data_IF_246297109027
#
_entry.id   IF_246297109027
#
_cell.length_a   1.000
_cell.length_b   1.000
_cell.length_c   1.000
_cell.angle_alpha   90.00
_cell.angle_beta   90.00
_cell.angle_gamma   90.00
#
_symmetry.space_group_name_H-M   'P 1'
#
loop_
_entity.id
_entity.type
_entity.pdbx_description
1 polymer ?
#
# COMPACT_ATOMS: atom_id res chain seq x y z
N UNK A 1 -19.07 1.67 -30.13
CA UNK A 1 -17.45 2.49 -30.61
C UNK A 1 -18.19 3.61 -31.99
N UNK A 2 -17.60 4.81 -32.03
CA UNK A 2 -17.32 5.55 -33.05
C UNK A 2 -15.87 5.50 -34.25
N UNK A 3 -16.38 5.37 -35.06
CA UNK A 3 -15.29 5.54 -35.95
C UNK A 3 -15.05 6.58 -36.88
N UNK A 4 -14.36 7.17 -36.80
CA UNK A 4 -14.46 8.40 -38.24
C UNK A 4 -13.57 8.17 -39.14
N UNK A 5 -14.14 8.07 -40.32
CA UNK A 5 -13.05 7.83 -41.62
C UNK A 5 -12.82 9.21 -42.41
N UNK A 6 -11.56 9.57 -42.53
CA UNK A 6 -11.12 10.47 -43.22
C UNK A 6 -10.90 10.42 -44.22
N UNK A 7 -11.45 11.08 -45.63
CA UNK A 7 -11.40 10.50 -47.13
C UNK A 7 -10.15 11.95 -47.74
N UNK A 8 -9.29 11.32 -48.51
CA UNK A 8 -8.96 12.38 -49.42
C UNK A 8 -9.93 12.26 -50.60
N UNK A 9 -9.94 13.13 -51.56
CA UNK A 9 -9.77 13.41 -52.38
C UNK A 9 -9.50 13.86 -53.54
N UNK A 10 -8.92 13.81 -54.72
CA UNK A 10 -8.22 14.27 -55.71
C UNK A 10 -8.64 14.99 -56.68
N UNK A 11 -9.47 15.91 -57.12
CA UNK A 11 -10.16 16.25 -58.33
C UNK A 11 -9.25 16.49 -59.18
N UNK A 12 -9.94 16.32 -60.63
CA UNK A 12 -9.07 16.24 -61.88
C UNK A 12 -8.30 17.46 -62.16
N UNK A 13 -8.34 18.34 -61.21
CA UNK A 13 -7.02 19.18 -61.55
C UNK A 13 -6.12 19.06 -61.08
N UNK A 14 -5.74 17.99 -60.18
CA UNK A 14 -4.65 17.19 -59.13
C UNK A 14 -4.92 17.60 -58.03
N UNK A 15 -5.72 18.78 -57.50
CA UNK A 15 -5.95 19.32 -56.26
C UNK A 15 -6.38 18.05 -55.36
N UNK A 16 -5.79 18.14 -54.28
CA UNK A 16 -6.04 17.21 -53.28
C UNK A 16 -6.87 17.63 -51.97
N UNK A 17 -8.18 16.94 -52.17
CA UNK A 17 -8.69 17.85 -50.68
C UNK A 17 -8.91 17.34 -49.66
N UNK A 18 -8.67 17.40 -48.62
CA UNK A 18 -8.63 16.17 -46.88
C UNK A 18 -9.48 16.77 -46.60
N UNK A 19 -10.38 16.25 -45.99
CA UNK A 19 -11.56 16.48 -44.79
C UNK A 19 -10.38 16.90 -43.51
N UNK A 20 -10.97 18.44 -42.90
CA UNK A 20 -10.98 18.77 -42.03
C UNK A 20 -10.87 17.72 -40.59
N UNK A 21 -9.49 18.02 -39.98
CA UNK A 21 -9.77 17.17 -38.43
C UNK A 21 -8.86 17.71 -37.58
N UNK A 22 -10.26 18.94 -36.88
CA UNK A 22 -9.82 19.86 -35.80
C UNK A 22 -8.59 19.10 -34.80
N UNK A 23 -7.89 17.79 -34.88
CA UNK A 23 -7.13 18.04 -33.96
C UNK A 23 -5.29 17.55 -34.23
N UNK A 24 -4.85 17.62 -33.40
CA UNK A 24 -3.65 17.65 -33.49
C UNK A 24 -2.74 16.17 -34.70
N UNK A 25 -2.04 16.65 -35.53
CA UNK A 25 -1.56 16.52 -35.90
C UNK A 25 -0.37 14.52 -35.32
N UNK A 26 -0.46 13.87 -35.57
CA UNK A 26 0.43 12.33 -34.95
C UNK A 26 0.02 11.52 -34.56
N UNK A 27 -1.59 10.61 -34.54
CA UNK A 27 -1.61 9.16 -34.72
C UNK A 27 -2.82 8.90 -35.74
N UNK A 28 -2.71 8.17 -36.32
CA UNK A 28 -3.96 7.58 -37.42
C UNK A 28 -4.76 7.28 -36.52
N UNK A 29 -5.19 6.46 -35.37
CA UNK A 29 -6.09 6.10 -34.35
C UNK A 29 -5.88 6.62 -32.92
N UNK A 30 -7.04 7.18 -32.51
CA UNK A 30 -7.12 7.73 -31.21
C UNK A 30 -8.12 6.90 -30.77
N UNK A 31 -7.71 6.49 -29.54
CA UNK A 31 -8.21 5.69 -28.03
C UNK A 31 -9.27 7.09 -27.75
N UNK A 32 -10.69 6.73 -27.51
CA UNK A 32 -11.62 7.43 -26.33
C UNK A 32 -11.56 7.30 -25.61
N UNK A 33 -11.93 8.30 -24.41
CA UNK A 33 -11.95 8.05 -23.04
C UNK A 33 -12.24 6.62 -22.18
N UNK A 34 -13.45 6.18 -22.16
CA UNK A 34 -13.58 5.16 -21.93
C UNK A 34 -12.50 3.51 -22.33
N UNK A 35 -12.19 3.88 -23.25
CA UNK A 35 -10.75 2.80 -23.63
C UNK A 35 -9.87 3.04 -22.57
N UNK A 36 -9.43 4.32 -23.22
CA UNK A 36 -8.18 4.85 -21.81
C UNK A 36 -8.42 4.50 -20.17
N UNK A 37 -9.55 4.55 -20.01
CA UNK A 37 -10.03 4.44 -18.70
C UNK A 37 -10.18 2.46 -18.29
N UNK A 38 -10.26 1.66 -18.95
CA UNK A 38 -10.47 0.67 -18.97
C UNK A 38 -9.17 -0.21 -19.24
N UNK A 39 -8.52 0.74 -19.80
CA UNK A 39 -6.88 0.02 -20.15
C UNK A 39 -6.09 0.49 -18.78
N UNK A 40 -6.22 1.96 -18.61
CA UNK A 40 -5.77 1.93 -17.08
C UNK A 40 -6.27 1.21 -16.29
N UNK A 41 -7.48 0.36 -15.87
CA UNK A 41 -7.84 0.02 -14.97
C UNK A 41 -7.63 -1.55 -14.85
N UNK A 42 -7.46 -2.63 -16.08
CA UNK A 42 -6.71 -3.39 -16.30
C UNK A 42 -5.64 -2.98 -16.44
N UNK A 43 -4.32 -2.47 -16.14
CA UNK A 43 -3.42 -2.50 -16.09
C UNK A 43 -2.77 -2.22 -14.42
N UNK A 44 -3.52 -0.92 -13.76
CA UNK A 44 -2.76 -0.50 -12.58
C UNK A 44 -3.92 -1.31 -11.63
N UNK A 45 -4.90 -1.52 -11.74
CA UNK A 45 -5.93 -2.05 -10.68
C UNK A 45 -5.77 -3.85 -10.92
N UNK A 46 -6.07 -4.26 -11.77
CA UNK A 46 -6.24 -5.57 -12.36
C UNK A 46 -4.37 -6.15 -12.45
N UNK A 47 -3.16 -5.10 -12.45
CA UNK A 47 -1.76 -5.90 -12.78
C UNK A 47 -1.29 -6.56 -13.87
N UNK A 48 -2.71 -5.92 -15.47
CA UNK A 48 -2.62 -7.06 -16.06
C UNK A 48 -1.14 -7.06 -17.27
N UNK A 49 -0.28 -7.01 -17.33
CA UNK A 49 1.11 -6.99 -18.27
C UNK A 49 0.76 -6.49 -19.99
N UNK A 50 1.06 -5.24 -20.40
CA UNK A 50 0.82 -5.27 -21.88
C UNK A 50 0.76 -5.82 -22.69
N UNK A 51 1.31 -6.65 -22.92
CA UNK A 51 0.75 -7.87 -23.59
C UNK A 51 -0.14 -8.90 -23.33
N UNK A 52 -0.78 -8.88 -22.23
CA UNK A 52 -1.95 -9.97 -21.73
C UNK A 52 -2.66 -8.96 -22.60
N UNK A 53 -3.02 -7.44 -21.50
CA UNK A 53 -3.26 -6.27 -21.82
C UNK A 53 -4.21 -6.16 -23.84
N UNK A 54 -2.95 -6.01 -24.24
CA UNK A 54 -3.34 -6.32 -25.85
C UNK A 54 -4.06 -7.24 -26.42
N UNK A 55 -3.58 -8.63 -25.82
CA UNK A 55 -4.51 -9.21 -26.73
C UNK A 55 -5.68 -9.44 -26.22
N UNK A 56 -5.93 -9.39 -25.13
CA UNK A 56 -7.28 -9.12 -24.35
C UNK A 56 -8.43 -8.25 -24.89
N UNK A 57 -7.98 -6.72 -25.45
CA UNK A 57 -8.31 -5.91 -25.62
C UNK A 57 -8.62 -6.23 -27.29
N UNK A 58 -7.66 -7.08 -28.03
CA UNK A 58 -8.44 -7.44 -29.20
C UNK A 58 -9.19 -8.57 -29.50
N UNK A 59 -8.97 -9.62 -28.40
CA UNK A 59 -10.31 -10.27 -28.68
C UNK A 59 -11.15 -10.30 -27.90
N UNK A 60 -11.79 -9.64 -26.30
CA UNK A 60 -12.32 -9.34 -26.46
C UNK A 60 -13.29 -8.06 -26.46
N UNK A 61 -12.49 -7.48 -26.74
CA UNK A 61 -13.31 -5.97 -27.15
C UNK A 61 -13.01 -5.53 -28.92
N UNK A 62 -12.72 -6.25 -29.82
CA UNK A 62 -12.10 -6.29 -31.02
C UNK A 62 -11.18 -4.81 -31.58
N UNK A 63 -10.62 -3.85 -30.14
CA UNK A 63 -9.78 -3.21 -30.21
C UNK A 63 -8.10 -3.54 -30.63
N UNK A 64 -7.22 -3.31 -31.63
CA UNK A 64 -5.94 -3.65 -31.84
C UNK A 64 -5.32 -2.18 -31.30
N UNK A 65 -4.51 -2.98 -30.12
CA UNK A 65 -3.31 -1.81 -29.57
C UNK A 65 -2.10 -2.02 -29.04
N UNK A 66 -1.27 -1.57 -29.74
CA UNK A 66 0.19 -2.02 -29.47
C UNK A 66 0.08 -1.43 -27.96
N UNK A 67 1.30 -2.41 -27.30
CA UNK A 67 1.73 -2.61 -25.92
C UNK A 67 2.25 -0.58 -25.73
N UNK A 68 2.86 0.01 -27.31
CA UNK A 68 3.47 1.33 -26.67
C UNK A 68 2.03 2.23 -26.37
N UNK A 69 0.79 1.71 -27.09
CA UNK A 69 -0.25 2.25 -26.73
C UNK A 69 -0.61 2.46 -25.20
N UNK A 70 -0.58 1.23 -25.08
CA UNK A 70 -1.36 0.72 -23.72
C UNK A 70 -0.18 2.00 -22.79
N UNK A 71 1.09 2.00 -22.60
CA UNK A 71 2.26 2.01 -22.07
C UNK A 71 1.71 3.74 -22.06
N UNK A 72 1.61 4.33 -23.25
CA UNK A 72 1.34 5.81 -23.47
C UNK A 72 -0.08 6.33 -22.73
N UNK A 73 -0.84 5.50 -22.72
CA UNK A 73 -1.95 5.67 -22.32
C UNK A 73 -2.20 5.96 -20.70
N UNK A 74 -1.61 4.72 -19.93
CA UNK A 74 -1.20 4.79 -18.33
C UNK A 74 -0.16 5.52 -17.65
N UNK A 75 1.00 6.49 -18.49
CA UNK A 75 1.67 7.46 -18.94
C UNK A 75 0.81 8.96 -18.48
N UNK A 76 0.31 8.75 -19.10
CA UNK A 76 -0.89 9.95 -19.36
C UNK A 76 -1.82 10.16 -17.93
N UNK A 77 -2.36 8.62 -17.94
CA UNK A 77 -3.40 8.47 -16.52
C UNK A 77 -2.57 8.91 -15.48
N UNK A 78 -1.46 8.63 -15.22
CA UNK A 78 -0.28 8.75 -14.09
C UNK A 78 0.60 10.17 -14.10
N UNK A 79 0.52 10.99 -15.24
CA UNK A 79 0.52 12.67 -14.73
C UNK A 79 -0.72 13.08 -14.54
N UNK A 80 -2.00 12.37 -15.17
CA UNK A 80 -3.11 13.45 -15.10
C UNK A 80 -3.33 13.76 -13.51
N UNK A 81 -3.42 12.15 -12.45
CA UNK A 81 -3.35 11.83 -11.64
C UNK A 81 -2.49 12.61 -10.47
N UNK A 82 -1.63 13.36 -10.74
CA UNK A 82 -0.71 13.71 -9.73
C UNK A 82 -1.24 15.10 -8.72
N UNK A 83 -2.23 15.81 -9.46
CA UNK A 83 -2.92 16.62 -8.70
C UNK A 83 -3.40 15.98 -7.24
N UNK A 84 -4.51 14.76 -7.80
CA UNK A 84 -4.98 13.85 -6.80
C UNK A 84 -4.50 13.31 -5.52
N UNK A 85 -3.13 12.95 -6.23
CA UNK A 85 -2.64 12.39 -5.49
C UNK A 85 -1.66 13.14 -4.39
N UNK A 86 -1.29 14.62 -4.73
CA UNK A 86 -1.00 15.80 -4.10
C UNK A 86 -1.94 15.99 -2.79
N UNK A 87 -3.21 15.95 -3.44
CA UNK A 87 -4.21 16.41 -2.22
C UNK A 87 -4.34 14.99 -1.31
N UNK A 88 -4.29 13.79 -1.69
CA UNK A 88 -4.05 12.75 -0.76
C UNK A 88 -3.33 12.92 0.49
N UNK A 89 -1.91 13.42 -0.44
CA UNK A 89 -0.68 13.72 0.52
C UNK A 89 -1.52 14.57 1.57
N UNK A 90 -1.51 15.54 1.39
CA UNK A 90 -2.33 16.45 2.64
C UNK A 90 -3.31 16.06 3.07
N UNK A 91 -4.49 15.62 2.66
CA UNK A 91 -5.40 14.75 3.73
C UNK A 91 -4.30 14.51 4.84
N UNK A 92 -3.65 13.61 3.96
CA UNK A 92 -2.83 11.97 5.19
C UNK A 92 -1.77 13.19 6.12
N UNK A 93 -1.42 14.14 6.33
CA UNK A 93 -0.58 14.56 6.55
C UNK A 93 -1.58 15.51 7.76
N UNK A 94 -3.09 15.86 7.45
CA UNK A 94 -3.47 15.62 8.45
C UNK A 94 -4.51 15.02 9.46
N UNK A 95 -4.24 14.19 9.41
CA UNK A 95 -4.97 12.35 9.93
C UNK A 95 -4.57 12.58 11.17
N UNK A 96 -5.04 12.05 11.79
CA UNK A 96 -4.70 11.76 13.56
C UNK A 96 -3.95 10.44 13.96
N UNK A 97 -4.72 9.59 13.09
CA UNK A 97 -3.90 8.26 12.88
C UNK A 97 -3.63 7.65 11.63
N UNK A 98 -2.30 7.34 11.29
CA UNK A 98 -1.95 6.81 10.18
C UNK A 98 -1.44 5.33 10.09
N UNK A 99 -1.48 4.43 9.45
CA UNK A 99 -0.71 2.78 9.22
C UNK A 99 0.67 3.61 8.05
N UNK A 100 1.66 2.60 8.75
CA UNK A 100 2.84 2.41 7.58
C UNK A 100 3.32 1.63 7.04
N UNK A 101 3.17 0.86 6.34
CA UNK A 101 4.23 -0.29 5.98
C UNK A 101 5.29 0.28 4.77
N UNK A 102 6.16 -1.03 4.16
CA UNK A 102 6.52 -0.91 3.26
C UNK A 102 6.84 -2.84 2.83
N UNK A 103 7.03 -3.09 1.48
CA UNK A 103 7.04 -4.26 0.83
C UNK A 103 8.67 -4.11 -0.23
N UNK A 104 9.19 -5.02 -0.26
CA UNK A 104 10.19 -4.54 -1.16
C UNK A 104 9.62 -5.11 -2.96
N UNK A 105 10.11 -4.31 -3.56
CA UNK A 105 9.91 -4.52 -5.19
C UNK A 105 11.65 -4.45 -6.10
N UNK A 106 11.50 -5.13 -7.12
CA UNK A 106 12.49 -5.01 -7.89
C UNK A 106 12.23 -4.34 -9.09
N UNK A 107 13.07 -3.39 -9.49
CA UNK A 107 13.27 -1.92 -10.87
C UNK A 107 14.44 -2.56 -11.26
N UNK A 108 14.39 -2.71 -12.43
CA UNK A 108 15.68 -2.77 -13.21
C UNK A 108 16.73 -3.72 -12.52
N UNK A 109 16.41 -4.95 -11.76
CA UNK A 109 17.03 -5.96 -10.48
C UNK A 109 17.77 -5.23 -9.93
N UNK A 110 17.22 -3.78 -9.50
CA UNK A 110 18.05 -3.53 -8.19
C UNK A 110 16.42 -3.52 -7.21
N UNK A 111 16.76 -3.72 -6.27
CA UNK A 111 16.28 -3.31 -4.87
C UNK A 111 15.21 -2.90 -4.46
N UNK A 112 14.00 -1.93 -4.46
CA UNK A 112 13.69 -1.10 -4.55
C UNK A 112 12.01 -1.06 -3.04
N UNK A 113 11.52 -0.31 -3.03
CA UNK A 113 10.56 -0.44 -1.57
C UNK A 113 9.42 0.27 -2.29
N UNK A 114 8.31 -0.07 -2.43
CA UNK A 114 6.70 0.59 -2.59
C UNK A 114 6.14 0.53 -0.98
N UNK A 115 6.53 1.80 -0.71
CA UNK A 115 5.99 2.20 1.26
C UNK A 115 4.33 2.29 0.66
N UNK A 116 3.83 2.53 1.79
CA UNK A 116 2.29 2.43 1.86
C UNK A 116 2.02 3.44 2.90
N UNK A 117 1.39 4.61 2.46
CA UNK A 117 1.02 5.35 3.92
C UNK A 117 -0.68 5.62 4.02
N UNK A 118 -1.63 5.36 4.96
CA UNK A 118 -3.06 4.63 4.79
C UNK A 118 -3.84 5.15 6.17
N UNK A 119 -5.00 5.08 6.18
CA UNK A 119 -5.97 5.76 7.23
C UNK A 119 -6.97 4.52 6.91
N UNK A 120 -8.19 4.51 7.51
CA UNK A 120 -9.63 3.85 7.38
C UNK A 120 -9.75 3.83 6.09
N UNK A 121 -9.80 5.18 5.44
CA UNK A 121 -10.39 5.65 4.07
C UNK A 121 -9.06 5.84 3.23
N UNK A 122 -8.36 6.23 2.99
CA UNK A 122 -7.18 6.87 2.07
C UNK A 122 -5.81 5.48 1.98
N UNK A 123 -5.83 4.96 1.07
CA UNK A 123 -3.94 4.90 1.28
C UNK A 123 -3.50 5.07 -0.42
N UNK A 124 -2.00 5.74 0.39
CA UNK A 124 -1.25 6.31 -0.74
C UNK A 124 -0.06 5.29 -0.85
N UNK A 125 0.49 4.50 -2.35
CA UNK A 125 1.19 4.01 -2.51
C UNK A 125 2.16 4.89 -3.23
N UNK A 126 3.31 4.56 -2.41
CA UNK A 126 5.06 5.61 -3.39
C UNK A 126 5.87 4.61 -3.01
N UNK A 127 6.75 4.58 -4.55
CA UNK A 127 8.64 4.50 -4.41
C UNK A 127 9.19 5.07 -3.94
N UNK A 128 9.76 4.39 -3.24
CA UNK A 128 11.44 4.83 -2.50
C UNK A 128 12.58 3.78 -2.51
N UNK A 129 14.09 4.57 -2.63
CA UNK A 129 15.27 3.53 -2.31
C UNK A 129 15.36 3.65 -0.77
N UNK A 130 15.04 2.17 -0.42
CA UNK A 130 15.56 1.62 0.44
C UNK A 130 14.18 1.72 2.09
N UNK A 131 14.62 1.57 3.18
CA UNK A 131 13.96 1.26 4.49
C UNK A 131 14.22 2.11 5.36
N UNK A 132 14.68 3.58 5.00
CA UNK A 132 15.37 4.75 6.01
C UNK A 132 13.83 5.37 6.42
N UNK A 133 13.95 5.88 7.99
CA UNK A 133 13.31 6.59 8.28
C UNK A 133 12.99 8.14 7.68
N UNK A 134 14.20 8.22 7.00
CA UNK A 134 14.35 9.54 6.31
C UNK A 134 13.19 9.38 4.84
N UNK A 135 13.18 8.53 4.40
CA UNK A 135 12.24 8.21 3.72
C UNK A 135 10.38 8.86 3.98
N UNK A 136 10.29 8.60 5.10
CA UNK A 136 8.61 9.51 6.04
C UNK A 136 9.19 10.24 6.43
N UNK A 137 10.01 11.15 7.03
CA UNK A 137 10.60 12.54 7.43
C UNK A 137 10.50 13.20 6.08
N UNK A 138 11.02 13.19 4.88
CA UNK A 138 11.23 14.02 3.67
C UNK A 138 10.00 13.64 3.05
N UNK A 139 9.26 12.82 3.26
CA UNK A 139 7.70 12.94 2.58
C UNK A 139 6.50 13.53 3.24
N UNK A 140 6.81 13.11 4.71
CA UNK A 140 5.58 13.59 6.06
C UNK A 140 6.07 15.00 6.55
N UNK A 141 7.82 14.85 7.31
CA UNK A 141 7.98 15.77 7.54
C UNK A 141 7.58 16.02 9.42
N UNK A 142 7.01 17.51 9.42
CA UNK A 142 6.73 18.04 10.62
C UNK A 142 5.39 17.28 10.83
N UNK A 143 4.43 16.89 10.18
CA UNK A 143 3.20 16.11 9.95
C UNK A 143 3.38 15.22 11.30
N UNK A 144 4.33 14.16 11.04
CA UNK A 144 4.86 12.81 11.81
C UNK A 144 4.29 12.99 13.38
N UNK A 145 4.80 14.53 13.53
CA UNK A 145 4.61 14.98 15.69
C UNK A 145 3.00 14.82 15.71
N UNK A 146 2.20 15.39 14.98
CA UNK A 146 0.72 15.11 14.84
C UNK A 146 0.20 13.77 14.60
N UNK A 147 0.56 12.60 14.34
CA UNK A 147 0.26 11.72 13.91
C UNK A 147 0.12 10.40 15.03
N UNK A 148 -0.45 9.72 15.51
CA UNK A 148 -0.43 8.72 15.78
C UNK A 148 -0.06 7.38 14.73
N UNK A 149 1.11 6.75 14.93
CA UNK A 149 1.49 5.73 14.01
C UNK A 149 1.18 4.15 13.97
N UNK A 150 0.62 3.61 13.23
CA UNK A 150 0.73 2.38 13.17
C UNK A 150 1.61 1.85 12.58
N UNK A 151 2.93 1.00 13.02
CA UNK A 151 3.74 0.30 11.74
C UNK A 151 3.96 -1.25 12.38
N UNK A 152 4.87 -1.93 11.63
CA UNK A 152 5.22 -2.95 11.78
C UNK A 152 6.43 -2.48 13.06
N UNK A 153 7.48 -3.56 13.40
CA UNK A 153 8.18 -3.53 14.55
C UNK A 153 9.90 -3.63 13.82
N UNK A 154 9.57 -2.82 12.90
CA UNK A 154 10.90 -2.52 11.98
C UNK A 154 11.57 -1.11 12.90
N UNK A 155 12.91 -1.19 12.68
CA UNK A 155 13.12 -0.13 13.80
C UNK A 155 13.54 1.48 13.28
N UNK A 156 13.36 1.43 12.05
CA UNK A 156 13.14 2.52 11.08
C UNK A 156 12.20 3.52 11.76
N UNK A 157 11.04 3.13 12.26
CA UNK A 157 9.69 3.23 12.97
C UNK A 157 9.99 4.23 14.24
N UNK A 158 10.88 3.30 14.85
CA UNK A 158 11.14 4.03 16.42
C UNK A 158 12.03 5.32 16.35
N UNK A 159 12.70 5.56 15.35
CA UNK A 159 13.30 6.71 16.03
C UNK A 159 12.91 7.45 14.78
N UNK A 160 11.74 7.90 14.51
CA UNK A 160 10.44 8.71 13.82
C UNK A 160 9.63 9.28 15.21
N UNK A 161 9.69 10.70 15.11
CA UNK A 161 9.07 11.85 16.02
C UNK A 161 7.59 11.65 16.01
N UNK A 162 6.90 10.87 16.56
CA UNK A 162 5.36 10.80 16.01
C UNK A 162 4.76 11.00 17.36
N UNK A 163 3.56 11.44 17.44
CA UNK A 163 2.78 11.95 18.30
C UNK A 163 2.94 10.88 19.60
N UNK A 164 2.29 9.36 18.65
CA UNK A 164 2.14 8.28 19.64
C UNK A 164 2.27 7.22 18.31
N UNK A 165 3.14 6.20 19.33
CA UNK A 165 3.26 5.27 18.23
C UNK A 165 2.56 3.55 18.65
N UNK A 166 2.18 3.00 17.64
CA UNK A 166 1.12 1.90 18.42
C UNK A 166 1.48 0.71 16.99
N UNK A 167 2.38 -0.25 17.72
CA UNK A 167 2.65 -1.77 16.63
C UNK A 167 1.66 -2.49 16.46
N UNK A 168 1.45 -2.68 15.23
CA UNK A 168 0.68 -3.38 14.38
C UNK A 168 0.58 -4.51 14.95
N UNK A 169 -1.15 -4.68 15.55
CA UNK A 169 -1.44 -6.19 15.66
C UNK A 169 -1.78 -7.30 14.95
N UNK A 170 -1.98 -7.11 13.77
CA UNK A 170 -2.43 -7.81 13.11
C UNK A 170 -1.29 -8.37 12.76
N UNK A 171 0.25 -7.71 12.35
CA UNK A 171 1.65 -8.15 12.29
C UNK A 171 2.06 -9.30 13.56
N UNK A 172 1.99 -8.93 14.47
CA UNK A 172 2.18 -9.59 15.72
C UNK A 172 1.22 -11.18 15.74
N UNK A 173 0.02 -10.87 15.29
CA UNK A 173 -0.58 -12.35 15.73
C UNK A 173 -0.67 -13.04 14.39
N UNK A 174 -0.60 -12.63 13.11
CA UNK A 174 0.29 -13.46 12.33
C UNK A 174 1.72 -14.16 12.63
N UNK A 175 2.92 -13.63 12.97
CA UNK A 175 3.89 -14.07 13.78
C UNK A 175 3.51 -15.08 15.10
N UNK A 176 2.62 -14.52 15.67
CA UNK A 176 2.53 -15.42 16.23
C UNK A 176 1.73 -17.14 16.19
N UNK A 177 1.26 -16.72 15.51
CA UNK A 177 -0.34 -17.76 14.69
C UNK A 177 1.05 -19.09 13.92
N UNK A 178 2.10 -18.19 12.95
CA UNK A 178 3.10 -19.18 12.28
C UNK A 178 3.64 -19.97 13.64
N UNK A 179 3.61 -19.12 14.41
CA UNK A 179 4.90 -19.61 15.64
C UNK A 179 3.70 -20.99 16.23
N UNK A 180 2.24 -21.11 16.54
CA UNK A 180 1.66 -22.05 16.65
C UNK A 180 1.16 -22.81 15.93
N UNK A 181 1.56 -22.81 14.49
CA UNK A 181 1.49 -24.12 13.68
C UNK A 181 2.56 -25.09 13.72
N UNK A 182 3.83 -23.94 14.18
CA UNK A 182 5.48 -24.45 13.74
C UNK A 182 5.41 -25.69 15.15
N UNK A 183 4.83 -25.66 16.02
CA UNK A 183 5.26 -26.29 17.02
C UNK A 183 3.41 -26.23 18.26
N UNK A 184 2.41 -27.19 17.62
CA UNK A 184 0.96 -26.89 18.09
C UNK A 184 1.13 -27.82 19.28
N UNK A 185 1.66 -27.92 20.40
CA UNK A 185 2.23 -28.48 21.57
C UNK A 185 2.77 -27.40 22.81
N UNK A 186 3.22 -26.34 21.98
CA UNK A 186 3.49 -25.48 22.97
C UNK A 186 2.64 -24.25 23.09
N UNK A 187 2.66 -23.52 24.21
CA UNK A 187 1.41 -23.13 24.95
C UNK A 187 1.18 -21.46 24.81
N UNK A 188 2.63 -20.74 24.83
CA UNK A 188 3.39 -19.53 24.98
C UNK A 188 2.66 -18.49 23.94
N UNK A 189 2.94 -19.25 22.82
CA UNK A 189 2.35 -18.26 21.67
C UNK A 189 0.94 -18.23 21.37
N UNK A 190 -0.20 -19.18 22.09
CA UNK A 190 -1.48 -19.33 22.25
C UNK A 190 -2.03 -17.99 23.38
N UNK A 191 -0.88 -18.00 24.57
CA UNK A 191 -1.57 -17.43 25.85
C UNK A 191 -1.21 -15.88 25.40
N UNK A 192 -0.18 -14.97 24.16
CA UNK A 192 -0.29 -14.44 23.67
C UNK A 192 -0.69 -13.92 22.61
N UNK A 193 -1.38 -14.85 21.95
CA UNK A 193 -2.20 -15.01 20.97
C UNK A 193 -3.90 -13.99 21.78
N UNK A 194 -4.15 -14.46 22.80
CA UNK A 194 -5.06 -14.78 23.93
C UNK A 194 -5.39 -13.47 24.48
N UNK A 195 -4.31 -12.85 24.67
CA UNK A 195 -3.97 -11.96 25.85
C UNK A 195 -4.26 -10.37 24.66
N UNK A 196 -4.00 -10.60 23.51
CA UNK A 196 -4.10 -9.55 22.39
C UNK A 196 -5.47 -9.43 22.15
N UNK A 197 -5.93 -10.53 21.68
CA UNK A 197 -7.32 -10.55 20.61
C UNK A 197 -8.72 -10.37 22.45
N UNK A 198 -7.91 -10.28 23.84
CA UNK A 198 -8.90 -10.02 24.87
C UNK A 198 -9.13 -8.25 24.72
N UNK A 199 -7.51 -7.85 24.55
CA UNK A 199 -7.46 -6.39 24.99
C UNK A 199 -8.34 -5.69 23.18
N UNK A 200 -7.99 -6.33 22.37
CA UNK A 200 -9.02 -5.96 21.88
C UNK A 200 -10.64 -6.14 21.17
N UNK A 201 -10.97 -7.19 22.24
CA UNK A 201 -12.24 -7.01 22.57
C UNK A 201 -12.32 -6.28 23.31
N UNK A 202 -11.85 -6.20 24.21
CA UNK A 202 -12.45 -5.01 25.60
C UNK A 202 -12.19 -3.19 24.79
N UNK A 203 -11.32 -3.01 24.17
CA UNK A 203 -11.49 -1.86 23.38
C UNK A 203 -13.34 -1.89 21.68
N UNK A 204 -12.92 -2.83 21.49
CA UNK A 204 -14.09 -3.17 20.74
C UNK A 204 -15.78 -2.81 21.31
N UNK A 205 -15.84 -3.45 23.06
CA UNK A 205 -16.80 -3.61 23.24
C UNK A 205 -17.02 -1.97 24.06
N UNK A 206 -15.53 -1.65 24.52
CA UNK A 206 -15.70 -0.55 25.62
C UNK A 206 -15.05 0.92 25.25
N UNK A 207 -15.41 1.10 23.66
CA UNK A 207 -15.04 2.34 22.24
C UNK A 207 -14.81 3.72 22.94
N UNK A 208 -15.16 3.82 24.14
CA UNK A 208 -14.95 5.15 24.89
C UNK A 208 -14.99 5.39 25.68
N UNK A 209 -14.36 4.41 26.31
CA UNK A 209 -13.96 4.01 27.67
C UNK A 209 -12.72 4.17 28.07
N UNK A 210 -11.98 4.87 29.33
CA UNK A 210 -10.50 4.75 29.35
C UNK A 210 -10.38 3.42 30.31
N UNK A 211 -9.47 2.89 29.15
CA UNK A 211 -8.92 1.44 29.25
C UNK A 211 -7.46 1.25 30.27
N UNK A 212 -7.53 1.17 32.02
CA UNK A 212 -6.06 0.88 32.02
C UNK A 212 -5.31 0.12 31.33
N UNK A 213 -4.21 0.61 30.49
CA UNK A 213 -2.99 -0.62 30.40
C UNK A 213 -2.00 -0.95 30.91
N UNK A 214 -2.31 -0.29 32.05
CA UNK A 214 -1.07 -1.50 32.70
C UNK A 214 -1.25 -2.72 33.22
N UNK A 215 -2.50 -2.86 33.43
CA UNK A 215 -2.91 -4.77 33.65
C UNK A 215 -2.86 -5.39 32.33
N UNK A 216 -2.92 -4.50 31.45
CA UNK A 216 -2.61 -5.43 29.79
C UNK A 216 -0.74 -5.58 29.79
N UNK A 217 -0.44 -4.56 30.14
CA UNK A 217 1.29 -4.41 29.92
C UNK A 217 1.59 -5.61 31.19
N UNK A 218 0.96 -5.55 32.14
CA UNK A 218 1.94 -6.62 33.37
C UNK A 218 1.40 -8.09 33.02
N UNK A 219 0.42 -8.29 32.35
CA UNK A 219 -0.10 -9.36 31.76
C UNK A 219 0.76 -10.04 30.89
N UNK A 220 1.37 -9.10 29.68
CA UNK A 220 2.06 -9.59 29.08
C UNK A 220 3.73 -9.69 29.25
N UNK A 221 3.78 -8.65 30.80
CA UNK A 221 5.33 -8.99 31.42
C UNK A 221 5.39 -10.58 31.52
N UNK A 222 4.27 -10.97 32.38
CA UNK A 222 4.15 -12.80 32.80
C UNK A 222 4.68 -13.18 31.83
N UNK A 223 4.18 -13.10 30.52
CA UNK A 223 4.02 -13.74 29.42
C UNK A 223 5.62 -14.09 28.98
N UNK A 224 6.10 -12.36 28.78
CA UNK A 224 7.64 -12.42 28.52
C UNK A 224 8.48 -12.83 29.57
N UNK A 225 8.35 -12.86 30.89
CA UNK A 225 9.03 -13.94 31.70
C UNK A 225 9.57 -15.07 31.22
N UNK A 226 8.79 -16.05 30.55
CA UNK A 226 8.76 -17.20 30.17
C UNK A 226 9.77 -17.63 29.65
N UNK A 227 10.57 -18.93 29.89
CA UNK A 227 11.99 -19.42 29.21
C UNK A 227 11.56 -20.29 28.55
N UNK A 228 11.80 -20.10 27.28
CA UNK A 228 11.38 -20.17 25.88
C UNK A 228 12.55 -21.09 25.44
N UNK A 229 14.09 -21.36 26.43
CA UNK A 229 15.26 -21.71 25.28
C UNK A 229 15.16 -22.91 25.10
N UNK A 230 14.18 -23.84 25.88
CA UNK A 230 14.04 -25.09 25.02
C UNK A 230 13.02 -25.50 23.90
N UNK A 231 12.71 -24.30 23.35
CA UNK A 231 11.74 -24.38 22.18
C UNK A 231 12.88 -23.79 20.89
N UNK A 232 11.97 -24.13 19.62
CA UNK A 232 13.11 -23.18 18.76
C UNK A 232 13.37 -21.83 18.58
N UNK A 233 14.48 -21.67 18.17
CA UNK A 233 14.80 -19.81 17.88
C UNK A 233 13.96 -18.60 17.89
N UNK A 234 13.46 -19.03 17.36
CA UNK A 234 11.82 -18.25 16.71
C UNK A 234 11.29 -18.17 17.59
N UNK A 235 11.00 -18.51 18.56
CA UNK A 235 10.15 -18.62 19.89
C UNK A 235 10.91 -17.39 20.76
N UNK A 236 11.94 -17.48 21.29
CA UNK A 236 12.49 -16.41 21.79
C UNK A 236 13.18 -15.27 21.09
N UNK A 237 13.54 -15.35 19.61
CA UNK A 237 13.16 -14.19 18.83
C UNK A 237 12.07 -13.37 18.85
N UNK A 238 11.14 -13.84 18.89
CA UNK A 238 9.93 -13.16 18.98
C UNK A 238 9.40 -12.40 20.16
N UNK A 239 9.85 -13.57 21.41
CA UNK A 239 9.51 -13.05 22.46
C UNK A 239 10.86 -11.63 23.29
N UNK A 240 11.82 -11.82 22.35
CA UNK A 240 12.96 -10.42 22.71
C UNK A 240 12.77 -9.32 21.77
N UNK A 241 11.40 -9.57 20.98
CA UNK A 241 10.93 -8.67 19.78
C UNK A 241 9.83 -7.97 20.28
N UNK A 242 8.66 -8.93 21.35
CA UNK A 242 7.93 -8.21 21.83
C UNK A 242 8.29 -7.44 22.97
N UNK A 243 9.02 -7.86 23.87
CA UNK A 243 10.05 -6.96 25.02
C UNK A 243 10.16 -5.43 24.62
N UNK A 244 10.89 -5.78 23.15
CA UNK A 244 11.52 -4.13 23.06
C UNK A 244 10.79 -2.71 22.58
N UNK A 245 9.54 -3.86 22.52
CA UNK A 245 8.09 -2.99 21.44
C UNK A 245 7.33 -2.76 22.58
N UNK A 246 7.32 -3.36 23.76
CA UNK A 246 6.44 -3.60 25.11
C UNK A 246 5.64 -2.39 24.84
N UNK A 247 5.85 -1.36 25.21
CA UNK A 247 5.31 0.02 25.68
C UNK A 247 4.46 0.48 24.32
N UNK A 248 4.96 -0.13 22.95
CA UNK A 248 3.71 0.34 21.96
C UNK A 248 3.23 -0.48 21.49
N UNK A 249 2.90 -1.71 21.95
CA UNK A 249 1.43 -3.11 22.03
C UNK A 249 0.43 -2.52 22.43
N UNK A 250 -0.09 -1.97 23.12
CA UNK A 250 -1.36 -1.11 23.96
C UNK A 250 -1.33 -0.03 24.08
N UNK A 251 -1.16 0.69 22.85
CA UNK A 251 -1.30 2.28 22.85
C UNK A 251 -2.40 2.64 21.95
N UNK A 252 -3.31 1.98 21.77
CA UNK A 252 -4.74 1.63 20.93
C UNK A 252 -5.80 1.33 22.32
N UNK A 253 -5.61 1.21 23.45
CA UNK A 253 -6.03 0.81 24.68
C UNK A 253 -6.63 2.42 25.16
#
# INVERSE_FOLDING_TARGET
MREYRHYKKTCTCGCCNRGYEPRKRGNQVTFGKNIRAVVTDLNVVQCTPYERLASLMEEVFSVHMSQGAIKNIVQEAMRKSKPAIKLLEDILRKSPVMGFDESACYNNKKLDRVWIAQTTYLTLCFRAAGRSSKVLEERFGDALKNIVAVTDRHSAYFSLDFLNHQVCLAHLLRELEYLTELDPKQQWSKDVVSLFRQAIHERNTRPNDIIDKRTWLDKLDELLRVNLLHLRANFERLRKGLAKCRDYIFNFL
#
